data_IF_745540755172
#
_entry.id   IF_745540755172
#
_cell.length_a   1.000
_cell.length_b   1.000
_cell.length_c   1.000
_cell.angle_alpha   90.00
_cell.angle_beta   90.00
_cell.angle_gamma   90.00
#
_symmetry.space_group_name_H-M   'P 1'
#
loop_
_entity.id
_entity.type
_entity.pdbx_description
1 polymer ?
#
# COMPACT_ATOMS: atom_id res chain seq x y z
N UNK A 1 4.55 -17.65 -5.00
CA UNK A 1 4.89 -16.57 -3.85
C UNK A 1 4.48 -15.12 -4.38
N UNK A 2 3.02 -14.79 -3.75
CA UNK A 2 2.74 -13.35 -4.36
C UNK A 2 3.51 -12.46 -3.97
N UNK A 3 4.57 -11.89 -4.64
CA UNK A 3 4.88 -10.60 -4.89
C UNK A 3 4.97 -9.44 -4.98
N UNK A 4 4.89 -8.34 -5.08
CA UNK A 4 5.08 -6.92 -5.30
C UNK A 4 5.29 -6.84 -6.73
N UNK A 5 4.47 -6.01 -7.47
CA UNK A 5 4.58 -5.97 -8.49
C UNK A 5 6.19 -4.85 -9.11
N UNK A 6 6.87 -5.23 -9.83
CA UNK A 6 8.19 -5.04 -10.30
C UNK A 6 8.68 -2.87 -9.96
N UNK A 7 7.49 -2.16 -11.00
CA UNK A 7 7.57 -1.21 -10.09
C UNK A 7 7.14 -0.35 -9.28
N UNK A 8 5.84 -1.16 -8.27
CA UNK A 8 5.63 -0.94 -7.04
C UNK A 8 7.01 -1.37 -5.88
N UNK A 9 7.55 -2.63 -6.20
CA UNK A 9 8.95 -3.09 -5.17
C UNK A 9 9.96 -1.56 -5.74
N UNK A 10 10.69 -1.25 -7.11
CA UNK A 10 11.22 -0.20 -6.88
C UNK A 10 10.54 1.50 -6.31
N UNK A 11 9.85 1.23 -6.67
CA UNK A 11 9.30 2.88 -6.06
C UNK A 11 9.19 2.48 -4.46
N UNK A 12 8.96 1.71 -3.74
CA UNK A 12 9.45 1.44 -2.61
C UNK A 12 11.07 1.35 -2.03
N UNK A 13 11.69 0.49 -2.90
CA UNK A 13 13.07 0.89 -2.53
C UNK A 13 13.62 2.57 -2.56
N UNK A 14 13.54 2.71 -4.22
CA UNK A 14 13.41 4.86 -3.89
C UNK A 14 12.65 5.19 -2.88
N UNK A 15 12.15 5.02 -2.28
CA UNK A 15 11.39 6.14 -1.08
C UNK A 15 12.14 5.83 -0.16
N UNK A 16 12.81 4.30 0.40
CA UNK A 16 13.70 3.89 1.22
C UNK A 16 14.64 4.52 1.28
N UNK A 17 15.55 4.72 0.41
CA UNK A 17 16.56 5.48 -0.05
C UNK A 17 16.90 6.78 0.45
N UNK A 18 16.06 7.37 0.72
CA UNK A 18 15.67 8.72 1.18
C UNK A 18 16.18 8.90 2.73
N UNK A 19 16.06 7.43 3.39
CA UNK A 19 16.19 7.55 4.33
C UNK A 19 17.24 6.79 5.11
N UNK A 20 18.11 7.17 6.33
CA UNK A 20 18.57 6.58 6.92
C UNK A 20 18.72 5.33 6.93
N UNK A 21 19.78 4.50 6.83
CA UNK A 21 19.00 2.27 7.56
C UNK A 21 18.66 2.62 8.95
N UNK A 22 19.86 3.30 9.49
CA UNK A 22 19.79 2.66 11.19
C UNK A 22 18.52 3.00 11.58
N UNK A 23 18.05 4.70 10.87
CA UNK A 23 16.90 5.24 11.48
C UNK A 23 15.41 4.48 10.70
N UNK A 24 15.50 3.76 9.78
CA UNK A 24 14.50 2.96 9.20
C UNK A 24 14.37 1.39 10.47
N UNK A 25 15.94 0.82 10.52
CA UNK A 25 15.38 -0.17 11.60
C UNK A 25 15.32 -0.09 13.22
N UNK A 26 15.40 1.09 13.63
CA UNK A 26 15.28 1.57 14.83
C UNK A 26 13.31 1.97 14.55
N UNK A 27 12.63 2.74 13.73
CA UNK A 27 11.73 2.28 13.71
C UNK A 27 10.73 1.30 13.40
N UNK A 28 11.50 0.88 12.68
CA UNK A 28 10.89 -0.75 12.21
C UNK A 28 10.32 -1.56 13.91
N UNK A 29 11.07 -1.66 14.72
CA UNK A 29 11.65 -1.97 16.14
C UNK A 29 10.52 -1.67 16.76
N UNK A 30 10.65 0.08 16.66
CA UNK A 30 9.44 0.65 17.89
C UNK A 30 7.80 0.92 16.85
N UNK A 31 7.82 0.49 16.38
CA UNK A 31 6.61 0.12 15.72
C UNK A 31 5.55 -1.30 15.49
N UNK A 32 6.93 -1.92 15.53
CA UNK A 32 6.46 -3.70 15.72
C UNK A 32 6.18 -3.74 17.90
N UNK A 33 7.12 -2.51 18.22
CA UNK A 33 6.77 -3.16 20.09
C UNK A 33 5.78 -2.07 20.16
N UNK A 34 4.70 -0.92 19.79
CA UNK A 34 3.54 -0.55 19.81
C UNK A 34 2.67 -1.20 19.59
N UNK A 35 2.79 -1.73 18.34
CA UNK A 35 1.60 -2.56 17.86
C UNK A 35 0.90 -3.88 18.89
N UNK A 36 1.71 -4.08 19.25
CA UNK A 36 1.12 -4.94 20.33
C UNK A 36 0.86 -4.07 21.97
N UNK A 37 0.45 -3.05 21.82
CA UNK A 37 0.17 -2.41 22.96
C UNK A 37 -1.67 -1.57 22.66
N UNK A 38 -2.40 -1.70 23.43
CA UNK A 38 -3.74 -0.53 23.25
C UNK A 38 -3.09 0.80 22.24
N UNK A 39 -3.24 0.99 21.60
CA UNK A 39 -3.32 2.70 20.81
C UNK A 39 -3.73 3.75 21.72
N UNK A 40 -3.10 4.58 22.46
CA UNK A 40 -3.45 5.85 23.16
C UNK A 40 -2.84 6.86 21.93
N UNK A 41 -2.15 6.82 21.46
CA UNK A 41 -1.49 8.08 20.69
C UNK A 41 -1.22 7.34 18.67
N UNK A 42 -1.33 8.36 17.75
CA UNK A 42 -0.90 7.90 16.72
C UNK A 42 0.48 6.62 16.40
N UNK A 43 0.14 5.90 15.57
CA UNK A 43 1.36 4.89 15.40
C UNK A 43 2.47 5.75 14.89
N UNK A 44 2.41 6.03 13.59
CA UNK A 44 3.44 6.83 12.98
C UNK A 44 3.03 8.24 12.91
N UNK A 45 4.53 8.97 13.70
CA UNK A 45 4.72 10.32 13.43
C UNK A 45 6.39 10.77 13.07
N UNK A 46 6.26 9.64 11.93
CA UNK A 46 7.32 10.90 11.13
C UNK A 46 7.17 10.25 9.44
N UNK A 47 7.58 10.57 8.41
CA UNK A 47 7.74 10.05 7.43
C UNK A 47 8.98 9.09 6.68
N UNK A 48 9.74 8.81 8.23
CA UNK A 48 10.51 7.52 7.88
C UNK A 48 9.66 6.69 8.97
N UNK A 49 8.98 7.12 9.49
CA UNK A 49 7.74 5.98 10.51
C UNK A 49 6.93 4.95 9.14
N UNK A 50 6.42 6.16 8.79
CA UNK A 50 5.31 5.75 7.37
C UNK A 50 6.47 4.99 5.80
N UNK A 51 7.50 4.89 5.96
CA UNK A 51 8.68 4.47 5.18
C UNK A 51 9.03 3.13 5.40
N UNK A 52 9.29 2.96 6.92
CA UNK A 52 9.59 1.39 7.60
C UNK A 52 8.37 0.76 7.57
N UNK A 53 6.91 1.44 8.04
CA UNK A 53 5.65 0.69 8.03
C UNK A 53 5.69 0.35 6.74
N UNK A 54 5.42 0.71 5.48
CA UNK A 54 5.29 0.37 3.94
C UNK A 54 6.40 -0.70 3.66
N UNK A 55 7.57 -0.60 3.83
CA UNK A 55 8.77 -1.72 3.67
C UNK A 55 8.18 -2.73 4.36
N UNK A 56 7.59 -2.52 5.51
CA UNK A 56 7.43 -4.28 5.98
C UNK A 56 6.29 -4.66 6.23
N UNK A 57 5.03 -3.68 5.94
CA UNK A 57 3.69 -4.41 6.19
C UNK A 57 2.84 -4.03 4.89
N UNK A 58 3.65 -3.58 3.66
CA UNK A 58 2.96 -3.46 2.31
C UNK A 58 2.83 -4.98 1.27
N UNK A 59 4.04 -5.44 1.51
CA UNK A 59 4.26 -7.17 1.03
C UNK A 59 3.43 -7.64 1.49
N UNK A 60 2.81 -7.71 2.45
CA UNK A 60 2.07 -8.50 3.29
C UNK A 60 0.65 -8.47 3.48
N UNK A 61 0.52 -7.26 3.29
CA UNK A 61 -0.95 -6.89 2.75
C UNK A 61 -1.35 -6.85 1.43
N UNK A 62 -0.75 -6.76 0.18
CA UNK A 62 -0.77 -6.57 -0.79
C UNK A 62 -0.49 -8.32 -1.17
N UNK A 63 0.06 -8.88 -0.53
CA UNK A 63 -0.19 -10.68 -0.64
C UNK A 63 -1.52 -11.34 -0.22
N UNK A 64 -2.10 -10.50 1.01
CA UNK A 64 -3.04 -11.51 1.48
C UNK A 64 -4.24 -10.83 0.92
N UNK A 65 -4.47 -9.68 0.13
CA UNK A 65 -5.36 -9.15 -0.80
C UNK A 65 -5.65 -9.55 -2.32
N UNK A 66 -4.23 -9.85 -2.72
CA UNK A 66 -4.26 -10.00 -4.08
C UNK A 66 -4.96 -11.59 -3.98
N UNK A 67 -4.81 -12.55 -2.88
CA UNK A 67 -5.29 -13.75 -2.69
C UNK A 67 -6.54 -13.80 -2.56
N UNK A 68 -7.26 -12.86 -1.85
CA UNK A 68 -8.27 -12.57 -1.50
C UNK A 68 -9.51 -12.59 -2.69
N UNK A 69 -9.00 -11.13 -3.65
CA UNK A 69 -9.32 -10.91 -4.66
C UNK A 69 -9.35 -11.53 -5.62
N UNK A 70 -8.21 -12.79 -5.76
CA UNK A 70 -8.03 -14.22 -6.54
C UNK A 70 -9.32 -15.23 -6.18
N UNK A 71 -9.52 -14.82 -5.38
CA UNK A 71 -10.89 -16.26 -5.08
C UNK A 71 -12.42 -15.58 -5.53
N UNK A 72 -12.37 -14.13 -5.15
CA UNK A 72 -13.39 -13.80 -5.44
C UNK A 72 -13.48 -13.74 -6.82
N UNK A 73 -12.42 -13.66 -8.01
CA UNK A 73 -12.32 -13.41 -9.45
C UNK A 73 -12.80 -14.65 -9.43
N UNK A 74 -12.41 -15.89 -9.12
CA UNK A 74 -12.72 -17.30 -9.26
C UNK A 74 -14.52 -17.66 -9.28
N UNK A 75 -14.90 -17.08 -7.95
CA UNK A 75 -16.04 -16.94 -8.07
C UNK A 75 -17.16 -16.17 -8.84
N UNK A 76 -16.74 -15.02 -9.43
CA UNK A 76 -17.51 -14.00 -10.03
C UNK A 76 -16.71 -13.59 -11.91
N UNK A 77 -16.32 -15.03 -13.02
CA UNK A 77 -15.38 -14.39 -13.47
C UNK A 77 -15.90 -13.40 -14.31
N UNK A 78 -17.23 -12.90 -14.58
CA UNK A 78 -18.05 -11.94 -15.89
C UNK A 78 -17.44 -10.54 -14.60
N UNK A 79 -16.95 -10.88 -13.66
CA UNK A 79 -16.70 -9.38 -12.59
C UNK A 79 -15.81 -8.90 -13.13
N UNK A 80 -16.60 -7.57 -13.76
CA UNK A 80 -15.17 -6.82 -14.57
C UNK A 80 -15.98 -5.08 -13.41
N UNK A 81 -15.10 -4.89 -12.57
CA UNK A 81 -15.10 -3.67 -12.00
C UNK A 81 -14.47 -2.26 -12.67
N UNK A 82 -15.49 -1.40 -12.72
CA UNK A 82 -14.67 -0.16 -13.37
C UNK A 82 -14.02 1.14 -12.19
N UNK A 83 -14.60 1.06 -11.34
CA UNK A 83 -14.37 1.75 -10.08
C UNK A 83 -13.73 0.83 -8.83
N UNK A 84 -12.73 1.85 -8.02
CA UNK A 84 -12.55 0.73 -7.03
C UNK A 84 -12.80 1.69 -5.44
N UNK A 85 -12.98 1.98 -4.15
CA UNK A 85 -13.17 2.52 -2.90
C UNK A 85 -12.10 1.70 -1.66
N UNK A 86 -11.36 2.15 -1.58
CA UNK A 86 -10.00 1.55 -0.33
C UNK A 86 -10.48 2.32 0.81
N UNK A 87 -11.19 2.08 1.78
CA UNK A 87 -11.43 2.96 2.93
C UNK A 87 -10.11 2.19 3.85
N UNK A 88 -9.73 3.34 4.67
CA UNK A 88 -8.31 3.22 5.11
C UNK A 88 -7.48 2.36 4.53
N UNK A 89 -7.02 2.48 2.90
CA UNK A 89 -6.29 1.94 2.32
C UNK A 89 -4.48 2.23 2.81
N UNK A 90 -4.60 3.29 3.40
CA UNK A 90 -3.20 3.73 3.73
C UNK A 90 -2.12 3.76 2.78
N UNK A 91 -1.34 3.27 2.43
CA UNK A 91 0.02 3.67 1.44
C UNK A 91 -0.58 2.50 -0.13
N UNK A 92 -2.02 2.11 -0.19
CA UNK A 92 -2.56 1.68 -0.85
C UNK A 92 -2.15 0.83 -1.84
N UNK A 93 -1.84 -0.63 -0.96
CA UNK A 93 -1.64 -2.37 -1.10
C UNK A 93 -2.64 -2.83 -1.84
N UNK A 94 -3.98 -2.34 -1.50
CA UNK A 94 -5.01 -3.06 -2.18
C UNK A 94 -5.40 -2.15 -3.64
N UNK A 95 -4.93 -1.18 -3.86
CA UNK A 95 -5.14 -0.67 -5.28
C UNK A 95 -4.23 -0.78 -6.36
N UNK A 96 -3.19 -1.57 -5.37
CA UNK A 96 -2.39 -2.31 -6.64
C UNK A 96 -2.82 -3.34 -7.01
N UNK A 97 -3.08 -4.61 -5.81
CA UNK A 97 -3.40 -5.53 -5.75
C UNK A 97 -4.34 -5.81 -6.90
N UNK A 98 -5.79 -5.06 -6.97
CA UNK A 98 -6.90 -5.41 -7.40
C UNK A 98 -6.60 -4.56 -9.11
N UNK A 99 -5.89 -3.82 -9.20
CA UNK A 99 -5.43 -3.45 -10.89
C UNK A 99 -4.35 -4.44 -11.28
N UNK A 100 -3.90 -5.89 -10.66
CA UNK A 100 -3.44 -7.05 -11.08
C UNK A 100 -4.77 -7.25 -11.69
N UNK A 101 -5.70 -7.89 -11.04
CA UNK A 101 -6.54 -9.04 -11.54
C UNK A 101 -7.93 -8.15 -12.44
N UNK A 102 -7.80 -6.67 -12.35
CA UNK A 102 -8.65 -5.95 -12.93
C UNK A 102 -8.14 -4.87 -13.81
N UNK A 103 -7.76 -5.06 -15.37
CA UNK A 103 -7.04 -4.59 -15.83
C UNK A 103 -7.88 -3.09 -16.68
N UNK A 104 -9.10 -3.31 -16.55
CA UNK A 104 -10.43 -2.41 -17.13
C UNK A 104 -10.93 -1.65 -15.56
N UNK A 105 -10.08 -1.43 -14.78
CA UNK A 105 -10.49 -0.40 -13.57
C UNK A 105 -10.10 1.41 -14.53
N UNK A 106 -10.86 1.81 -14.06
CA UNK A 106 -10.64 3.17 -14.38
C UNK A 106 -10.22 4.31 -13.40
N UNK A 107 -11.43 4.21 -12.54
CA UNK A 107 -10.75 4.94 -10.88
C UNK A 107 -10.61 4.06 -9.82
N UNK A 108 -10.24 4.95 -9.10
CA UNK A 108 -9.89 4.54 -7.84
C UNK A 108 -9.81 5.72 -6.93
N UNK A 109 -10.43 5.21 -5.36
CA UNK A 109 -9.95 6.30 -4.45
C UNK A 109 -9.85 5.72 -3.37
N UNK A 110 -8.75 6.47 -2.30
CA UNK A 110 -8.33 5.91 -1.15
C UNK A 110 -8.64 6.62 -0.24
N UNK A 111 -9.28 6.32 0.47
CA UNK A 111 -9.49 7.26 2.19
C UNK A 111 -8.59 6.74 2.89
N UNK A 112 -8.08 7.76 3.33
CA UNK A 112 -7.20 7.66 4.51
C UNK A 112 -6.95 8.62 5.13
N UNK A 113 -6.55 8.62 6.55
CA UNK A 113 -7.20 10.17 7.41
C UNK A 113 -5.26 10.73 7.70
N UNK A 114 -4.21 10.14 7.85
CA UNK A 114 -3.54 10.39 7.90
C UNK A 114 -2.76 10.95 6.72
N UNK A 115 -2.51 12.70 6.43
CA UNK A 115 -1.87 13.46 5.36
C UNK A 115 -0.24 12.38 5.04
N UNK A 116 0.31 11.96 6.05
CA UNK A 116 1.71 11.48 5.74
C UNK A 116 1.59 10.36 4.90
N UNK A 117 0.61 9.15 5.06
CA UNK A 117 0.31 8.08 4.34
C UNK A 117 -0.36 8.43 3.33
N UNK A 118 -0.52 9.15 3.30
CA UNK A 118 -1.32 9.57 1.94
C UNK A 118 -0.87 9.94 1.28
N UNK A 119 0.43 10.96 0.91
CA UNK A 119 1.75 11.30 0.71
C UNK A 119 2.98 10.53 0.44
N UNK A 120 2.95 9.23 0.73
CA UNK A 120 3.94 8.43 0.31
C UNK A 120 2.66 7.08 -0.41
N UNK A 121 1.93 7.12 0.13
CA UNK A 121 0.57 6.35 -1.06
C UNK A 121 0.44 6.79 -2.43
N UNK A 122 0.32 8.42 -2.58
CA UNK A 122 0.89 9.48 -4.04
C UNK A 122 1.77 9.24 -4.40
N UNK A 123 2.82 8.78 -3.57
CA UNK A 123 4.47 8.56 -4.22
C UNK A 123 4.51 7.48 -4.84
N UNK A 124 4.21 6.39 -4.21
CA UNK A 124 4.18 5.40 -4.74
C UNK A 124 3.55 5.14 -6.18
N UNK A 125 2.21 5.37 -6.06
CA UNK A 125 1.05 5.24 -6.59
C UNK A 125 1.75 5.97 -8.30
N UNK A 126 2.62 7.17 -8.31
CA UNK A 126 3.51 8.11 -9.06
C UNK A 126 3.60 7.21 -10.17
N UNK A 127 4.59 5.98 -9.75
CA UNK A 127 5.61 4.84 -10.49
C UNK A 127 4.76 3.91 -10.95
N UNK A 128 3.54 4.32 -11.12
CA UNK A 128 2.59 3.02 -11.40
C UNK A 128 2.26 3.30 -13.15
N UNK A 129 2.03 1.57 -13.77
CA UNK A 129 1.50 2.12 -15.70
C UNK A 129 0.44 2.13 -15.19
N UNK A 130 -0.20 1.93 -14.45
CA UNK A 130 -1.92 1.89 -14.66
C UNK A 130 -2.85 2.75 -14.43
N UNK A 131 -2.98 3.56 -15.26
CA UNK A 131 -3.58 4.81 -15.25
C UNK A 131 -4.27 4.71 -13.75
N UNK A 132 -5.41 4.52 -13.65
CA UNK A 132 -6.22 4.28 -12.32
C UNK A 132 -5.43 4.04 -10.71
N UNK A 133 -4.48 3.85 -10.73
CA UNK A 133 -3.36 3.85 -9.68
C UNK A 133 -2.64 5.00 -9.72
N UNK A 134 -1.56 5.53 -10.75
CA UNK A 134 -1.26 6.61 -10.84
C UNK A 134 -2.40 7.91 -10.46
N UNK A 135 -3.32 7.76 -10.76
CA UNK A 135 -4.76 8.69 -10.69
C UNK A 135 -5.44 9.15 -9.48
N UNK A 136 -5.00 7.80 -8.69
CA UNK A 136 -6.02 7.80 -7.35
C UNK A 136 -5.86 9.16 -6.16
N UNK A 137 -7.07 9.24 -5.88
CA UNK A 137 -7.50 10.02 -5.54
C UNK A 137 -7.58 10.14 -3.95
#
# INVERSE_FOLDING_TARGET
MISLPAELRHALDTMMSGHREQDLVRSTGELTARYRRPATEPALRSTTDVAAYAATRMPATYAAVTAALTQAAASMPDYQPTTQLDVGGGTGAAIWAATTLWPGLRQVTVVERDPAVIAFGRGLAAAAHHAAVRHAT
#
